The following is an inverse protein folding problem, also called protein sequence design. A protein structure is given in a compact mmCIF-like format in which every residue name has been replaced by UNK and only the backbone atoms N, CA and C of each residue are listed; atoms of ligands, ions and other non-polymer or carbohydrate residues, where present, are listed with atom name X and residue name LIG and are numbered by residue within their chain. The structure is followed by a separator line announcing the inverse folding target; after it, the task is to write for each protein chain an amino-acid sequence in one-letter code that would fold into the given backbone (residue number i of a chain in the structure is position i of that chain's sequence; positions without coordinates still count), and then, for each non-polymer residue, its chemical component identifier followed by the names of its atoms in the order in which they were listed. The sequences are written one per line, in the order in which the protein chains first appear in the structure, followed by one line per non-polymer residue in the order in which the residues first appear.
data_IF_090580491213
#
_entry.id   IF_090580491213
#
_cell.length_a   1.000
_cell.length_b   1.000
_cell.length_c   1.000
_cell.angle_alpha   90.00
_cell.angle_beta   90.00
_cell.angle_gamma   90.00
#
_symmetry.space_group_name_H-M   'P 1'
#
loop_
_entity.id
_entity.type
_entity.pdbx_description
1 polymer ?
#
# COMPACT_ATOMS: atom_id res chain seq x y z
N UNK A 1 -78.28 -71.79 21.27
CA UNK A 1 -76.64 -71.69 20.98
C UNK A 1 -76.90 -70.07 21.04
N UNK A 2 -76.02 -70.28 21.88
CA UNK A 2 -76.05 -68.47 22.14
C UNK A 2 -74.60 -67.75 21.85
N UNK A 3 -74.91 -67.20 21.27
CA UNK A 3 -74.21 -65.84 20.38
C UNK A 3 -73.85 -64.70 21.05
N UNK A 4 -72.65 -64.91 22.10
CA UNK A 4 -71.65 -64.10 22.91
C UNK A 4 -71.12 -63.43 21.74
N UNK A 5 -71.52 -61.89 21.27
CA UNK A 5 -70.35 -60.84 20.58
C UNK A 5 -70.19 -60.57 21.52
N UNK A 6 -68.75 -60.15 21.77
CA UNK A 6 -67.80 -59.66 22.52
C UNK A 6 -67.73 -58.02 21.88
N UNK A 7 -68.48 -56.98 23.03
CA UNK A 7 -68.08 -56.01 22.96
C UNK A 7 -66.98 -55.76 23.71
N UNK A 8 -65.72 -55.24 23.01
CA UNK A 8 -64.44 -54.58 23.71
C UNK A 8 -65.09 -53.89 24.72
N UNK A 9 -64.65 -53.67 26.07
CA UNK A 9 -64.81 -53.22 27.12
C UNK A 9 -64.03 -51.27 26.51
N UNK A 10 -65.17 -50.66 26.60
CA UNK A 10 -65.09 -49.21 25.92
C UNK A 10 -64.17 -48.35 26.68
N UNK A 11 -63.57 -48.41 28.09
CA UNK A 11 -62.76 -47.86 28.77
C UNK A 11 -61.40 -47.85 28.52
N UNK A 12 -60.53 -49.31 28.58
CA UNK A 12 -59.25 -49.42 27.84
C UNK A 12 -58.80 -48.89 26.85
N UNK A 13 -60.19 -48.44 25.69
CA UNK A 13 -59.47 -47.80 24.64
C UNK A 13 -59.15 -46.23 24.84
N UNK A 14 -59.85 -45.80 25.15
CA UNK A 14 -60.14 -44.35 25.85
C UNK A 14 -58.66 -43.77 26.19
N UNK A 15 -57.85 -44.98 27.27
CA UNK A 15 -56.93 -44.60 28.11
C UNK A 15 -55.85 -44.76 27.24
N UNK A 16 -56.39 -45.68 26.53
CA UNK A 16 -54.49 -45.90 25.81
C UNK A 16 -54.41 -44.75 24.43
N UNK A 17 -55.65 -44.21 24.06
CA UNK A 17 -55.76 -42.52 22.70
C UNK A 17 -55.34 -41.94 23.78
N UNK A 18 -54.95 -41.38 24.85
CA UNK A 18 -55.11 -40.40 26.02
C UNK A 18 -53.90 -40.58 26.09
N UNK A 19 -53.18 -41.63 26.16
CA UNK A 19 -51.64 -42.20 26.57
C UNK A 19 -51.18 -42.11 25.39
N UNK A 20 -51.74 -42.38 24.13
CA UNK A 20 -51.04 -41.75 22.90
C UNK A 20 -50.67 -40.54 22.69
N UNK A 21 -51.82 -39.67 22.49
CA UNK A 21 -51.53 -38.13 22.51
C UNK A 21 -50.86 -37.49 23.33
N UNK A 22 -50.88 -37.80 24.62
CA UNK A 22 -49.89 -37.30 25.89
C UNK A 22 -48.05 -37.73 25.52
N UNK A 23 -47.71 -38.81 25.34
CA UNK A 23 -46.73 -39.37 24.71
C UNK A 23 -46.26 -38.50 23.70
N UNK A 24 -47.25 -38.47 22.25
CA UNK A 24 -46.73 -37.60 21.36
C UNK A 24 -46.56 -36.31 21.45
N UNK A 25 -47.57 -35.51 22.23
CA UNK A 25 -47.52 -33.93 22.99
C UNK A 25 -46.07 -33.72 23.79
N UNK A 26 -45.46 -35.29 24.77
CA UNK A 26 -44.04 -35.07 25.38
C UNK A 26 -42.78 -35.28 24.36
N UNK A 27 -43.58 -35.87 23.54
CA UNK A 27 -42.08 -35.73 22.24
C UNK A 27 -41.88 -34.68 21.17
N UNK A 28 -43.25 -34.04 21.23
CA UNK A 28 -43.20 -32.62 20.83
C UNK A 28 -42.69 -32.19 21.52
N UNK A 29 -43.11 -31.59 22.15
CA UNK A 29 -42.38 -30.68 23.63
C UNK A 29 -40.63 -30.77 23.37
N UNK A 30 -40.51 -32.06 24.12
CA UNK A 30 -39.32 -32.41 23.87
C UNK A 30 -37.98 -31.89 22.98
N UNK A 31 -38.83 -31.99 21.60
CA UNK A 31 -38.24 -31.82 20.05
C UNK A 31 -37.88 -30.46 20.20
N UNK A 32 -39.58 -29.55 20.72
CA UNK A 32 -39.12 -28.26 20.49
C UNK A 32 -38.07 -27.43 21.69
N UNK A 33 -37.75 -27.80 22.65
CA UNK A 33 -37.08 -27.83 23.20
C UNK A 33 -35.81 -27.83 23.15
N UNK A 34 -35.43 -29.25 22.49
CA UNK A 34 -34.10 -29.65 21.71
C UNK A 34 -33.76 -28.85 21.35
N UNK A 35 -34.21 -28.34 19.92
CA UNK A 35 -34.08 -27.45 18.68
C UNK A 35 -34.12 -26.05 19.53
N UNK A 36 -35.18 -25.44 20.79
CA UNK A 36 -34.64 -24.35 20.47
C UNK A 36 -33.14 -23.84 21.72
N UNK A 37 -33.08 -25.03 22.46
CA UNK A 37 -31.61 -25.36 23.18
C UNK A 37 -30.66 -25.28 22.20
N UNK A 38 -30.49 -26.17 21.42
CA UNK A 38 -29.49 -25.92 20.09
C UNK A 38 -29.49 -24.49 19.35
N UNK A 39 -30.38 -24.10 18.92
CA UNK A 39 -30.53 -22.77 18.51
C UNK A 39 -29.71 -21.70 19.51
N UNK A 40 -30.21 -21.80 20.27
CA UNK A 40 -29.79 -20.84 21.70
C UNK A 40 -27.95 -21.09 21.58
N UNK A 41 -27.56 -22.26 21.75
CA UNK A 41 -25.97 -22.81 22.15
C UNK A 41 -25.68 -22.15 20.64
N UNK A 42 -25.92 -22.45 19.75
CA UNK A 42 -25.41 -21.71 18.49
C UNK A 42 -25.50 -20.30 17.83
N UNK A 43 -26.59 -19.63 18.84
CA UNK A 43 -26.43 -17.99 18.76
C UNK A 43 -25.00 -17.71 19.31
N UNK A 44 -25.14 -18.37 20.80
CA UNK A 44 -24.34 -17.74 21.71
C UNK A 44 -22.88 -17.95 21.43
N UNK A 45 -22.58 -19.17 20.37
CA UNK A 45 -21.18 -19.17 20.42
C UNK A 45 -20.97 -18.14 18.84
N UNK A 46 -21.81 -17.68 17.74
CA UNK A 46 -21.58 -17.19 16.96
C UNK A 46 -21.38 -15.67 17.42
N UNK A 47 -22.00 -15.62 18.33
CA UNK A 47 -22.07 -14.05 19.48
C UNK A 47 -20.55 -14.11 19.91
N UNK A 48 -20.57 -15.23 20.72
CA UNK A 48 -19.16 -15.22 21.00
C UNK A 48 -17.71 -15.26 19.91
N UNK A 49 -18.00 -15.65 19.35
CA UNK A 49 -16.84 -15.52 17.83
C UNK A 49 -16.57 -14.25 17.40
N UNK A 50 -17.88 -13.56 17.29
CA UNK A 50 -17.99 -12.29 16.68
C UNK A 50 -17.04 -10.94 17.68
N UNK A 51 -17.57 -11.22 18.77
CA UNK A 51 -16.96 -10.41 20.14
C UNK A 51 -14.96 -10.83 20.06
N UNK A 52 -14.75 -12.01 20.05
CA UNK A 52 -13.51 -12.58 20.24
C UNK A 52 -12.64 -11.88 18.80
N UNK A 53 -13.24 -12.11 17.63
CA UNK A 53 -12.83 -11.87 16.10
C UNK A 53 -13.06 -9.82 16.62
N UNK A 54 -13.82 -8.94 17.01
CA UNK A 54 -13.75 -8.01 17.53
C UNK A 54 -12.48 -7.17 18.46
N UNK A 55 -11.82 -8.19 19.65
CA UNK A 55 -11.43 -7.77 20.55
C UNK A 55 -10.27 -8.06 19.49
N UNK A 56 -10.06 -8.82 19.30
CA UNK A 56 -8.60 -9.27 18.51
C UNK A 56 -8.22 -8.10 17.56
N UNK A 57 -8.95 -8.05 16.60
CA UNK A 57 -9.10 -6.46 15.54
C UNK A 57 -8.68 -5.20 16.38
N UNK A 58 -9.20 -5.01 17.59
CA UNK A 58 -8.70 -4.00 18.33
C UNK A 58 -7.53 -4.51 18.85
N UNK A 59 -6.80 -5.30 19.81
CA UNK A 59 -5.90 -5.69 20.30
C UNK A 59 -5.11 -5.19 19.05
N UNK A 60 -4.88 -5.39 17.78
CA UNK A 60 -4.33 -5.18 16.66
C UNK A 60 -4.13 -3.98 16.05
N UNK A 61 -5.16 -2.78 16.19
CA UNK A 61 -5.16 -2.18 15.84
C UNK A 61 -4.47 -1.10 17.10
N UNK A 62 -4.50 -1.58 18.38
CA UNK A 62 -4.15 -1.29 19.67
C UNK A 62 -2.19 -1.35 19.33
N UNK A 63 -1.67 -2.43 18.73
CA UNK A 63 -0.53 -2.74 19.20
C UNK A 63 0.35 -2.02 17.88
N UNK A 64 -0.46 -1.49 16.90
CA UNK A 64 -0.22 -1.42 15.58
C UNK A 64 0.12 0.30 15.76
N UNK A 65 -0.67 0.92 16.88
CA UNK A 65 -0.63 2.77 17.17
C UNK A 65 0.38 2.89 18.05
N UNK A 66 0.54 1.57 18.90
CA UNK A 66 1.46 1.81 20.16
C UNK A 66 3.35 1.93 19.47
N UNK A 67 3.27 0.72 18.89
CA UNK A 67 4.32 0.88 17.76
C UNK A 67 4.79 2.04 16.95
N UNK A 68 3.46 2.45 16.63
CA UNK A 68 3.95 3.82 15.56
C UNK A 68 4.36 4.95 16.61
N UNK A 69 4.29 4.72 17.96
CA UNK A 69 4.25 5.86 18.64
C UNK A 69 5.44 5.85 19.40
N UNK A 70 5.81 4.70 19.53
CA UNK A 70 7.41 4.31 19.79
C UNK A 70 8.18 4.91 18.55
N UNK A 71 7.84 4.31 17.46
CA UNK A 71 8.64 4.48 16.13
C UNK A 71 9.05 5.84 15.74
N UNK A 72 8.08 6.61 16.35
CA UNK A 72 7.79 8.26 15.71
C UNK A 72 9.06 8.63 17.00
N UNK A 73 8.79 8.34 18.20
CA UNK A 73 9.49 8.91 19.37
C UNK A 73 11.22 8.17 19.04
N UNK A 74 11.26 7.29 18.50
CA UNK A 74 12.75 6.98 17.75
C UNK A 74 13.56 7.65 16.93
N UNK A 75 12.24 8.34 16.02
CA UNK A 75 13.02 9.07 14.80
C UNK A 75 12.99 10.33 14.98
N UNK A 76 12.11 10.85 16.16
CA UNK A 76 12.42 12.26 16.49
C UNK A 76 13.82 12.48 17.35
N UNK A 77 13.95 11.52 18.33
CA UNK A 77 15.96 11.70 18.83
C UNK A 77 16.61 11.34 18.01
N UNK A 78 16.88 10.51 17.06
CA UNK A 78 17.56 10.69 15.73
C UNK A 78 17.76 12.13 15.40
N UNK A 79 16.10 12.22 14.69
CA UNK A 79 16.50 13.92 14.24
C UNK A 79 17.20 14.83 15.35
N UNK A 80 16.80 14.96 16.36
CA UNK A 80 17.31 16.29 17.45
C UNK A 80 18.68 15.78 17.37
N UNK A 81 19.07 14.55 17.77
CA UNK A 81 20.42 14.64 18.09
C UNK A 81 20.78 14.69 16.64
N UNK A 82 21.42 14.76 15.58
CA UNK A 82 21.57 15.15 14.21
C UNK A 82 21.56 16.65 13.72
N UNK A 83 20.32 17.26 14.58
CA UNK A 83 20.13 19.06 14.34
C UNK A 83 21.27 19.35 15.70
N UNK A 84 21.26 18.80 16.95
CA UNK A 84 22.21 19.41 17.68
C UNK A 84 23.87 19.26 17.14
N UNK A 85 24.14 17.97 16.31
CA UNK A 85 25.88 18.02 16.12
C UNK A 85 25.86 19.00 15.16
N UNK A 86 24.74 19.47 14.52
CA UNK A 86 24.78 20.27 13.06
C UNK A 86 24.81 21.82 13.43
N UNK A 87 24.14 21.94 14.73
CA UNK A 87 24.52 23.22 15.31
C UNK A 87 25.81 23.56 15.97
N UNK A 88 26.26 22.68 16.11
CA UNK A 88 27.91 22.73 16.76
C UNK A 88 28.77 22.81 16.05
N UNK A 89 28.33 22.41 14.48
CA UNK A 89 29.13 22.61 13.23
C UNK A 89 29.35 24.05 12.79
N UNK A 90 28.04 24.24 12.69
CA UNK A 90 27.55 25.74 12.31
C UNK A 90 28.34 26.74 13.15
N UNK A 91 28.11 26.46 14.94
CA UNK A 91 28.70 27.66 15.87
C UNK A 91 30.14 27.49 15.86
N UNK A 92 31.04 26.64 15.33
CA UNK A 92 32.07 26.33 15.30
C UNK A 92 32.73 26.98 14.14
N UNK A 93 31.96 27.10 13.00
CA UNK A 93 31.94 28.17 12.13
C UNK A 93 31.82 29.78 12.27
N UNK A 94 31.25 30.09 12.74
CA UNK A 94 30.70 31.15 13.11
C UNK A 94 31.84 32.13 13.90
N UNK A 95 32.68 31.09 14.99
CA UNK A 95 33.62 31.62 16.40
C UNK A 95 34.66 31.59 15.58
N UNK A 96 35.00 31.06 14.22
CA UNK A 96 36.36 31.03 13.50
C UNK A 96 36.28 31.99 12.37
N UNK A 97 36.52 33.23 12.55
CA UNK A 97 35.77 33.84 10.72
C UNK A 97 37.31 34.02 10.10
N UNK A 98 38.41 33.43 10.82
CA UNK A 98 40.04 33.47 10.12
C UNK A 98 40.34 32.10 9.87
N UNK A 99 39.19 31.20 10.02
CA UNK A 99 39.96 29.82 9.48
C UNK A 99 40.24 29.75 8.01
N UNK A 100 41.05 29.10 7.97
CA UNK A 100 41.85 28.37 6.86
C UNK A 100 40.54 28.08 5.57
N UNK A 101 40.48 28.91 4.18
CA UNK A 101 39.35 28.62 3.23
C UNK A 101 39.20 26.86 3.34
N UNK A 102 40.28 25.97 3.34
CA UNK A 102 39.91 24.44 3.28
C UNK A 102 39.02 23.98 4.49
N UNK A 103 39.71 24.66 5.79
CA UNK A 103 38.72 23.75 6.66
C UNK A 103 37.34 24.58 6.67
N UNK A 104 36.92 25.80 6.38
CA UNK A 104 35.68 26.29 5.96
C UNK A 104 34.92 25.38 4.89
N UNK A 105 35.33 24.87 3.69
CA UNK A 105 35.06 24.31 2.74
C UNK A 105 34.68 22.94 3.37
N UNK A 106 35.78 22.30 4.02
CA UNK A 106 35.37 21.56 4.77
C UNK A 106 34.23 20.93 5.88
N UNK A 107 34.43 21.74 6.66
CA UNK A 107 32.73 22.04 7.49
C UNK A 107 31.96 22.45 6.87
N UNK A 108 31.51 23.14 5.69
CA UNK A 108 30.40 23.00 4.86
C UNK A 108 30.02 22.20 4.33
N UNK A 109 30.80 21.03 3.85
CA UNK A 109 30.66 19.85 3.65
C UNK A 109 29.78 19.06 4.08
N UNK A 110 30.82 18.87 5.35
CA UNK A 110 29.91 18.10 6.69
C UNK A 110 28.35 18.38 6.64
N UNK A 111 27.98 19.82 7.22
CA UNK A 111 26.97 20.25 7.45
C UNK A 111 25.80 19.86 5.69
N UNK A 112 26.51 20.64 4.70
CA UNK A 112 25.57 19.94 3.61
C UNK A 112 25.25 18.28 3.37
N UNK A 113 26.06 17.66 4.26
CA UNK A 113 25.82 16.12 3.97
C UNK A 113 24.73 15.59 5.11
N UNK A 114 25.09 16.50 6.38
CA UNK A 114 24.13 16.25 7.22
C UNK A 114 22.42 16.57 7.02
N UNK A 115 22.56 17.80 6.49
CA UNK A 115 21.07 18.36 6.10
C UNK A 115 20.42 17.53 4.88
N UNK A 116 21.35 16.96 4.22
CA UNK A 116 20.84 15.94 3.01
C UNK A 116 20.21 14.76 3.59
N UNK A 117 20.99 14.37 4.96
CA UNK A 117 21.08 12.60 5.11
C UNK A 117 19.01 13.21 6.31
N UNK A 118 19.14 14.46 7.13
CA UNK A 118 17.80 14.39 7.53
C UNK A 118 16.43 14.56 7.03
N UNK A 119 17.11 15.62 5.84
CA UNK A 119 15.74 15.21 4.83
C UNK A 119 15.37 13.81 4.30
N UNK A 120 16.29 12.69 3.82
CA UNK A 120 15.96 11.70 3.40
C UNK A 120 14.94 10.94 5.35
N UNK A 121 15.65 10.98 6.19
CA UNK A 121 15.15 10.36 7.46
C UNK A 121 13.66 10.99 7.84
N UNK A 122 13.38 12.42 7.22
CA UNK A 122 12.46 12.84 7.73
C UNK A 122 11.32 12.61 6.62
N UNK A 123 11.73 12.28 5.14
CA UNK A 123 10.66 11.91 4.32
C UNK A 123 10.46 10.22 4.23
N UNK A 124 11.29 9.58 5.19
CA UNK A 124 11.02 8.09 5.10
C UNK A 124 10.09 7.97 6.64
N UNK A 125 9.70 9.21 7.56
CA UNK A 125 8.61 8.81 8.76
C UNK A 125 7.58 9.61 7.75
N UNK A 126 7.54 10.81 6.51
CA UNK A 126 6.39 10.49 6.11
C UNK A 126 6.07 9.73 5.19
N UNK A 127 6.69 8.63 5.15
CA UNK A 127 6.43 7.47 4.08
C UNK A 127 5.53 6.63 4.93
N UNK A 128 6.08 6.19 5.59
CA UNK A 128 5.82 5.34 6.93
C UNK A 128 4.07 5.71 7.17
N UNK A 129 4.30 6.93 7.26
CA UNK A 129 3.03 7.55 8.02
C UNK A 129 1.81 7.72 7.00
N UNK A 130 1.92 7.69 6.04
CA UNK A 130 1.69 7.48 4.69
C UNK A 130 0.60 6.15 3.95
N UNK A 131 1.88 5.40 3.91
CA UNK A 131 1.33 4.00 3.75
C UNK A 131 0.34 3.31 4.98
N UNK A 132 0.08 3.52 6.35
CA UNK A 132 -0.79 3.35 6.79
C UNK A 132 -1.67 3.87 6.82
N UNK A 133 -2.25 4.86 6.40
CA UNK A 133 -3.10 5.73 5.84
C UNK A 133 -4.29 5.46 4.90
N UNK A 134 -3.62 4.10 3.70
CA UNK A 134 -4.53 3.73 3.10
C UNK A 134 -5.56 3.39 3.39
N UNK A 135 -6.42 3.42 4.63
CA UNK A 135 -8.02 3.36 5.04
C UNK A 135 -8.90 4.69 4.96
N UNK A 136 -8.58 5.58 4.48
CA UNK A 136 -9.03 6.81 4.53
C UNK A 136 -9.28 7.02 2.83
N UNK A 137 -10.36 6.79 1.90
CA UNK A 137 -11.08 7.84 0.65
C UNK A 137 -10.27 8.09 -0.03
N UNK A 138 -9.00 8.02 -0.55
CA UNK A 138 -8.72 8.19 -2.08
C UNK A 138 -8.94 7.12 -2.97
N UNK A 139 -9.60 7.21 -4.44
CA UNK A 139 -9.69 6.41 -5.55
C UNK A 139 -8.03 5.86 -5.15
N UNK A 140 -8.07 4.52 -5.03
CA UNK A 140 -6.52 4.05 -4.92
C UNK A 140 -5.97 4.39 -6.30
N UNK A 141 -5.10 4.76 -6.22
CA UNK A 141 -3.71 5.69 -7.52
C UNK A 141 -3.77 4.26 -7.89
N UNK A 142 -3.51 4.15 -9.21
CA UNK A 142 -3.30 2.75 -9.95
C UNK A 142 -3.18 3.03 -11.35
N UNK A 143 -2.98 1.99 -12.25
CA UNK A 143 -3.12 2.25 -13.45
C UNK A 143 -4.55 3.16 -13.95
N UNK A 144 -5.38 2.65 -13.83
CA UNK A 144 -6.44 3.37 -14.49
C UNK A 144 -6.98 4.63 -13.96
N UNK A 145 -5.67 5.61 -13.25
CA UNK A 145 -5.76 6.53 -12.51
C UNK A 145 -5.02 7.25 -13.22
N UNK A 146 -3.93 6.83 -13.90
CA UNK A 146 -3.13 7.48 -15.60
C UNK A 146 -4.03 8.71 -16.01
N UNK A 147 -4.72 8.59 -17.00
CA UNK A 147 -5.36 9.37 -17.63
C UNK A 147 -5.53 10.90 -16.95
N UNK A 148 -5.73 10.94 -15.30
CA UNK A 148 -5.49 12.40 -14.31
C UNK A 148 -4.40 12.24 -14.59
N UNK A 149 -3.57 11.64 -13.78
CA UNK A 149 -2.23 12.44 -13.73
C UNK A 149 -1.30 12.74 -15.15
N UNK A 150 -1.58 12.34 -16.01
CA UNK A 150 -1.36 13.47 -17.74
C UNK A 150 -1.85 14.40 -17.91
N UNK A 151 -3.39 14.55 -17.59
CA UNK A 151 -4.12 15.63 -17.50
C UNK A 151 -3.60 16.88 -16.56
N UNK A 152 -3.40 16.21 -15.45
CA UNK A 152 -2.75 17.29 -14.10
C UNK A 152 -1.37 18.07 -14.83
N UNK A 153 -0.23 17.12 -15.62
CA UNK A 153 1.18 17.25 -16.16
C UNK A 153 1.12 17.99 -17.10
N UNK A 154 0.31 18.08 -18.22
CA UNK A 154 -0.44 18.60 -19.09
C UNK A 154 -1.22 20.09 -18.84
N UNK A 155 -1.43 20.82 -17.37
CA UNK A 155 -1.74 21.80 -17.14
C UNK A 155 -0.91 22.23 -16.47
N UNK A 156 0.32 21.69 -15.66
CA UNK A 156 1.42 21.94 -15.19
C UNK A 156 2.74 22.44 -16.40
N UNK A 157 2.51 22.35 -17.56
CA UNK A 157 2.97 22.67 -18.75
C UNK A 157 3.63 21.31 -19.50
N UNK A 158 3.55 20.08 -19.27
CA UNK A 158 4.17 18.89 -19.71
C UNK A 158 3.66 18.70 -20.89
N UNK A 159 4.59 18.46 -22.15
CA UNK A 159 3.76 17.65 -23.01
C UNK A 159 4.21 16.31 -23.19
N UNK A 160 2.75 15.79 -23.18
CA UNK A 160 2.97 13.93 -22.75
C UNK A 160 2.49 13.29 -24.18
N UNK A 161 2.92 11.84 -24.27
CA UNK A 161 2.82 11.11 -25.57
C UNK A 161 2.43 9.78 -24.72
N UNK A 162 1.63 8.96 -24.09
CA UNK A 162 1.33 8.80 -23.65
C UNK A 162 0.64 6.80 -24.44
N UNK A 163 1.15 6.15 -24.07
CA UNK A 163 0.59 4.35 -25.32
C UNK A 163 0.48 3.58 -23.82
N UNK A 164 -0.85 2.73 -23.84
CA UNK A 164 -0.88 1.63 -22.96
C UNK A 164 -1.27 0.22 -23.81
N UNK A 165 -0.33 -0.42 -23.94
CA UNK A 165 -0.96 -1.56 -24.75
C UNK A 165 -0.71 -2.83 -23.50
N UNK A 166 -1.76 -2.52 -22.86
CA UNK A 166 -2.32 -3.95 -21.78
C UNK A 166 -4.07 -4.18 -22.41
N UNK A 167 -4.33 -5.15 -22.45
CA UNK A 167 -5.59 -6.00 -22.92
C UNK A 167 -6.70 -5.27 -21.25
N UNK A 168 -6.34 -5.62 -20.59
CA UNK A 168 -7.30 -4.92 -18.74
C UNK A 168 -6.26 -4.78 -18.06
N UNK A 169 -6.40 -2.90 -17.57
CA UNK A 169 -5.93 -2.99 -16.57
C UNK A 169 -6.23 -3.47 -15.38
N UNK A 170 -7.65 -3.79 -15.16
CA UNK A 170 -8.16 -4.45 -14.18
C UNK A 170 -7.25 -5.70 -13.73
N UNK A 171 -6.75 -6.53 -14.69
CA UNK A 171 -5.88 -7.72 -14.67
C UNK A 171 -4.91 -7.75 -13.85
N UNK A 172 -3.95 -6.36 -13.37
CA UNK A 172 -3.30 -6.05 -13.15
C UNK A 172 -2.75 -6.21 -11.68
N UNK A 173 -1.82 -7.00 -11.36
CA UNK A 173 -2.03 -6.76 -9.87
C UNK A 173 -1.67 -6.14 -8.95
N UNK A 174 -2.63 -5.45 -7.95
CA UNK A 174 -2.80 -4.35 -7.58
C UNK A 174 -1.67 -3.40 -7.03
N UNK A 175 -0.41 -4.34 -6.62
CA UNK A 175 0.62 -4.33 -6.14
C UNK A 175 1.56 -3.60 -7.11
N UNK A 176 1.49 -4.35 -8.27
CA UNK A 176 2.05 -3.94 -9.56
C UNK A 176 1.61 -2.55 -10.41
N UNK A 177 0.49 -2.13 -10.20
CA UNK A 177 -0.53 -1.35 -10.71
C UNK A 177 -0.07 -0.06 -9.98
N UNK A 178 0.01 -0.17 -8.49
CA UNK A 178 0.47 1.24 -7.50
C UNK A 178 1.93 1.61 -8.41
N UNK A 179 3.11 0.26 -8.13
CA UNK A 179 4.23 0.68 -8.42
C UNK A 179 4.37 1.36 -9.93
N UNK A 180 3.69 0.57 -10.69
CA UNK A 180 4.03 1.32 -11.85
C UNK A 180 3.24 2.54 -11.98
N UNK A 181 2.12 3.52 -11.47
CA UNK A 181 1.31 4.39 -11.37
C UNK A 181 2.59 5.21 -10.68
N UNK A 182 3.37 5.24 -9.51
CA UNK A 182 4.44 5.91 -8.68
C UNK A 182 5.32 6.24 -9.82
N UNK A 183 6.12 4.84 -10.40
CA UNK A 183 7.06 5.15 -11.22
C UNK A 183 6.40 6.22 -11.85
N UNK A 184 5.81 6.34 -13.16
CA UNK A 184 4.87 7.11 -13.92
C UNK A 184 5.22 8.62 -13.57
N UNK A 185 5.08 8.73 -11.94
CA UNK A 185 4.44 10.07 -11.68
C UNK A 185 5.56 10.43 -11.15
N UNK A 186 6.92 10.05 -10.53
CA UNK A 186 8.33 10.49 -10.17
C UNK A 186 8.90 10.94 -11.57
N UNK A 187 8.43 9.88 -12.38
CA UNK A 187 9.00 9.78 -13.71
C UNK A 187 8.85 11.00 -14.88
N UNK A 188 7.69 11.80 -14.66
CA UNK A 188 6.97 12.65 -14.95
C UNK A 188 8.08 14.37 -14.88
N UNK A 189 7.75 13.92 -13.01
CA UNK A 189 8.08 14.98 -11.88
C UNK A 189 9.54 15.38 -12.45
N UNK A 190 10.46 14.35 -12.60
CA UNK A 190 11.68 13.88 -12.77
C UNK A 190 11.82 15.04 -14.32
N UNK A 191 11.01 14.39 -15.25
CA UNK A 191 11.17 15.20 -16.45
C UNK A 191 10.67 16.64 -16.89
N UNK A 192 9.55 17.08 -15.73
CA UNK A 192 9.45 19.04 -15.89
C UNK A 192 10.77 19.23 -15.13
N UNK A 193 11.53 18.86 -13.98
CA UNK A 193 12.58 19.69 -13.42
C UNK A 193 14.11 19.26 -14.14
N UNK A 194 13.97 18.41 -14.54
CA UNK A 194 15.20 18.91 -15.81
C UNK A 194 15.01 19.08 -16.96
N UNK A 195 14.21 18.53 -17.66
CA UNK A 195 14.00 18.79 -19.29
C UNK A 195 13.16 19.91 -20.22
N UNK A 196 12.71 20.64 -19.15
CA UNK A 196 11.66 21.89 -19.35
C UNK A 196 10.68 21.62 -20.41
N UNK A 197 10.28 22.43 -21.24
CA UNK A 197 8.81 22.13 -21.89
C UNK A 197 9.46 21.06 -23.62
N UNK A 198 9.64 19.56 -22.98
CA UNK A 198 9.91 18.85 -24.14
C UNK A 198 9.26 17.48 -23.36
N UNK A 199 9.10 17.34 -25.27
CA UNK A 199 7.91 16.07 -25.04
C UNK A 199 8.33 14.93 -24.39
N UNK A 200 7.63 14.25 -23.23
CA UNK A 200 7.99 13.05 -22.35
C UNK A 200 7.27 12.28 -22.90
N UNK A 201 7.61 11.15 -23.30
CA UNK A 201 6.90 9.77 -24.25
C UNK A 201 6.84 8.60 -23.22
N UNK A 202 5.60 8.44 -22.42
CA UNK A 202 5.78 7.03 -21.83
C UNK A 202 4.75 6.26 -22.36
N UNK A 203 5.57 4.96 -22.76
CA UNK A 203 4.98 3.66 -23.13
C UNK A 203 4.66 2.22 -21.68
N UNK A 204 4.00 1.76 -21.71
CA UNK A 204 3.51 0.98 -20.42
C UNK A 204 2.80 -0.36 -21.60
N UNK A 205 3.29 -1.35 -21.18
CA UNK A 205 2.77 -2.58 -21.64
C UNK A 205 3.13 -3.73 -20.92
N UNK A 206 2.66 -4.98 -21.30
CA UNK A 206 2.93 -5.79 -20.33
C UNK A 206 1.27 -6.63 -20.06
N UNK A 207 1.68 -8.31 -20.22
CA UNK A 207 0.73 -9.51 -19.70
C UNK A 207 1.08 -9.98 -18.91
N UNK A 208 0.10 -11.10 -18.24
CA UNK A 208 0.14 -12.07 -17.27
C UNK A 208 1.42 -12.98 -17.85
N UNK A 209 1.92 -13.47 -16.69
CA UNK A 209 3.55 -14.52 -17.54
C UNK A 209 4.63 -13.35 -17.99
N UNK A 210 4.41 -12.49 -18.92
CA UNK A 210 5.11 -11.84 -19.37
C UNK A 210 5.74 -10.52 -18.80
N UNK A 211 5.05 -10.20 -17.83
CA UNK A 211 5.57 -8.79 -16.59
C UNK A 211 5.13 -7.51 -17.51
N UNK A 212 5.07 -6.52 -16.62
CA UNK A 212 4.96 -5.32 -16.96
C UNK A 212 5.65 -4.56 -17.09
N UNK A 213 6.17 -4.02 -18.30
CA UNK A 213 7.60 -2.54 -18.48
C UNK A 213 6.55 -1.68 -18.84
N UNK A 214 7.24 -0.89 -18.05
CA UNK A 214 7.23 0.66 -17.94
C UNK A 214 8.25 1.29 -18.56
N UNK A 215 8.12 2.30 -19.83
CA UNK A 215 9.38 3.10 -20.11
C UNK A 215 8.98 4.08 -20.22
N UNK A 216 9.47 5.20 -20.10
CA UNK A 216 9.51 6.86 -19.41
C UNK A 216 11.34 7.20 -20.81
N UNK A 217 9.98 8.32 -21.29
CA UNK A 217 11.56 8.56 -22.70
C UNK A 217 11.53 10.06 -22.83
N UNK A 218 12.70 11.29 -22.09
CA UNK A 218 12.54 12.37 -23.10
C UNK A 218 13.71 12.60 -23.20
N UNK A 219 14.03 13.88 -24.43
CA UNK A 219 15.05 14.21 -24.97
C UNK A 219 15.42 15.20 -23.71
N UNK A 220 16.83 15.13 -23.88
CA UNK A 220 17.46 16.27 -23.46
C UNK A 220 17.63 17.68 -23.98
N UNK A 221 17.26 18.41 -23.28
CA UNK A 221 17.29 20.48 -23.74
C UNK A 221 18.96 20.45 -23.88
N UNK A 222 18.80 21.44 -24.72
CA UNK A 222 20.11 22.39 -25.39
C UNK A 222 20.64 22.71 -23.87
N UNK A 223 20.03 23.07 -23.04
CA UNK A 223 20.21 23.83 -22.07
C UNK A 223 21.31 23.00 -20.76
N UNK A 224 20.94 21.13 -21.33
CA UNK A 224 21.55 20.36 -20.28
C UNK A 224 22.81 19.92 -20.89
N UNK A 225 23.61 20.25 -22.10
CA UNK A 225 24.80 20.26 -22.42
C UNK A 225 25.94 20.82 -22.13
N UNK A 226 25.60 21.99 -20.88
CA UNK A 226 26.45 21.78 -20.14
C UNK A 226 26.62 21.63 -18.86
N UNK A 227 27.69 20.75 -18.17
CA UNK A 227 27.79 19.55 -17.67
C UNK A 227 26.90 18.44 -17.48
N UNK A 228 27.55 17.42 -18.06
CA UNK A 228 27.92 15.89 -17.42
C UNK A 228 28.68 16.28 -16.20
N UNK A 229 27.91 16.84 -15.12
CA UNK A 229 28.93 16.63 -14.11
C UNK A 229 27.65 16.22 -13.75
N UNK A 230 27.87 14.87 -12.35
CA UNK A 230 26.78 14.13 -11.33
C UNK A 230 26.06 15.45 -10.84
N UNK A 231 25.24 16.00 -11.03
CA UNK A 231 24.66 17.43 -10.59
C UNK A 231 23.85 16.43 -8.85
N UNK A 232 24.38 17.02 -7.92
CA UNK A 232 24.37 16.61 -6.52
C UNK A 232 22.60 16.74 -6.30
N UNK A 233 21.70 15.30 -6.44
CA UNK A 233 20.28 15.95 -6.12
C UNK A 233 19.31 14.80 -7.22
N UNK A 234 19.98 14.38 -8.12
CA UNK A 234 18.72 13.60 -9.36
C UNK A 234 19.24 12.66 -8.98
N UNK A 235 19.62 12.13 -7.83
CA UNK A 235 19.92 10.58 -7.53
C UNK A 235 18.55 10.31 -6.28
N UNK A 236 18.27 11.55 -5.79
CA UNK A 236 17.13 10.97 -4.92
C UNK A 236 15.99 10.05 -5.21
N UNK A 237 15.35 10.91 -6.71
CA UNK A 237 13.77 10.78 -7.20
C UNK A 237 14.39 9.00 -7.90
N UNK A 238 15.40 8.84 -8.78
CA UNK A 238 15.64 7.91 -9.16
C UNK A 238 16.16 6.40 -7.71
N UNK A 239 16.45 6.87 -6.75
CA UNK A 239 16.75 5.69 -5.44
C UNK A 239 15.30 5.59 -5.20
N UNK A 240 14.39 5.98 -5.08
CA UNK A 240 13.15 6.15 -4.30
C UNK A 240 12.33 4.92 -5.75
N UNK A 241 12.78 5.31 -7.01
CA UNK A 241 12.17 4.54 -8.39
C UNK A 241 13.10 3.04 -8.03
N UNK A 242 13.96 3.02 -8.06
CA UNK A 242 14.71 1.54 -7.84
C UNK A 242 14.44 0.97 -6.26
N UNK A 243 14.10 1.56 -5.16
CA UNK A 243 13.87 1.26 -3.91
C UNK A 243 12.45 0.24 -4.11
N UNK A 244 11.14 0.79 -5.03
CA UNK A 244 9.99 0.43 -5.19
C UNK A 244 9.82 -0.24 -6.16
N UNK A 245 10.77 -0.76 -7.31
CA UNK A 245 10.90 -1.03 -8.38
C UNK A 245 11.50 -2.72 -8.08
N UNK A 246 12.14 -2.34 -6.98
CA UNK A 246 13.05 -3.67 -5.95
C UNK A 246 12.11 -4.47 -5.03
N UNK A 247 11.54 -3.62 -4.07
CA UNK A 247 9.96 -4.38 -3.46
C UNK A 247 8.94 -4.56 -4.05
N UNK A 248 8.96 -4.46 -5.45
CA UNK A 248 7.62 -5.26 -6.23
C UNK A 248 8.27 -6.16 -7.10
N UNK A 249 9.82 -6.78 -6.59
CA UNK A 249 10.37 -7.96 -7.42
C UNK A 249 10.38 -7.61 -9.01
N UNK A 250 10.53 -6.41 -9.14
CA UNK A 250 11.23 -5.71 -10.40
C UNK A 250 12.66 -5.45 -10.68
N UNK A 251 12.66 -4.88 -12.16
CA UNK A 251 14.11 -4.38 -12.35
C UNK A 251 13.93 -3.23 -13.06
N UNK A 252 14.92 -2.26 -12.68
CA UNK A 252 15.14 -0.87 -13.00
C UNK A 252 16.16 -0.83 -13.88
N UNK A 253 16.23 -0.12 -15.27
CA UNK A 253 17.26 0.72 -15.91
C UNK A 253 17.38 1.90 -16.79
N UNK A 254 17.79 2.97 -16.36
CA UNK A 254 18.39 4.66 -16.65
C UNK A 254 19.14 4.82 -17.01
N UNK A 255 19.04 5.46 -18.38
CA UNK A 255 20.33 6.20 -18.83
C UNK A 255 19.94 6.94 -19.88
N UNK A 256 21.09 7.62 -20.92
CA UNK A 256 21.18 8.47 -21.91
C UNK A 256 21.32 7.38 -23.11
N UNK A 257 20.38 7.46 -23.86
CA UNK A 257 20.10 6.90 -25.17
C UNK A 257 19.96 7.35 -26.62
N UNK A 258 20.99 8.21 -27.40
CA UNK A 258 20.55 9.07 -28.41
C UNK A 258 20.02 10.40 -28.20
N UNK A 259 20.54 11.29 -27.45
CA UNK A 259 20.13 12.12 -26.44
C UNK A 259 18.76 12.26 -25.87
N UNK A 260 18.55 11.06 -25.88
CA UNK A 260 17.05 10.74 -24.66
C UNK A 260 17.51 10.21 -24.12
N UNK A 261 17.31 10.90 -22.45
CA UNK A 261 17.15 9.78 -21.21
C UNK A 261 15.89 9.14 -20.81
N UNK A 262 16.01 8.11 -20.87
CA UNK A 262 14.90 6.65 -20.82
C UNK A 262 15.62 5.65 -19.21
N UNK A 263 14.36 5.68 -18.75
CA UNK A 263 13.76 5.17 -17.75
C UNK A 263 13.15 3.81 -18.06
N UNK A 264 13.33 2.73 -18.05
CA UNK A 264 13.02 0.91 -18.19
C UNK A 264 12.35 0.44 -16.74
N UNK A 265 11.70 0.21 -15.96
CA UNK A 265 11.09 -0.47 -15.31
C UNK A 265 10.50 -1.67 -15.52
N UNK A 266 11.28 -2.96 -15.65
CA UNK A 266 9.96 -4.01 -15.38
C UNK A 266 9.51 -4.66 -14.32
N UNK A 267 8.49 -4.56 -13.92
CA UNK A 267 7.94 -5.75 -12.88
C UNK A 267 7.10 -6.72 -12.87
N UNK A 268 7.01 -7.81 -12.24
CA UNK A 268 6.30 -9.11 -11.97
C UNK A 268 5.00 -9.16 -12.34
N UNK A 269 4.48 -10.14 -13.54
CA UNK A 269 2.92 -10.12 -13.78
C UNK A 269 3.14 -11.17 -13.96
N UNK A 270 2.60 -12.28 -12.39
CA UNK A 270 2.10 -13.94 -12.70
C UNK A 270 1.18 -14.19 -13.50
N UNK A 271 0.81 -15.13 -14.49
CA UNK A 271 0.17 -15.35 -14.69
C UNK A 271 -1.15 -16.61 -14.07
N UNK A 272 -1.61 -15.84 -14.12
CA UNK A 272 -3.26 -16.19 -13.22
C UNK A 272 -3.08 -18.04 -13.15
N UNK A 273 -2.84 -18.50 -12.18
CA UNK A 273 -3.42 -20.05 -12.16
C UNK A 273 -5.00 -19.86 -12.51
N UNK A 274 -4.87 -21.05 -13.43
CA UNK A 274 -6.52 -21.52 -13.93
C UNK A 274 -6.36 -22.73 -13.27
#
# INVERSE_FOLDING_TARGET
MTNRWLYPEGQESLLAVLVFWALMAAVAVGWGTMVRNRRQLLISLAERARTVEAEQRERIANARATERERLAREMHDVLAHRMSLLSVHAGALEFRPDAPPEDIRRAAGVIRAGVHQMLNDLRDVIAMLREDSEDFAQPTRSLSTLPTLFGEAEEAGSQIRATIDICDLDDVPGVVSRAAYRIVQEGLTNARKHAGAVPVTVHISGGPGDGLSVRIRQPLSMAANSAIEPIPGAKSGLVGINERVTLAGGELSYGVVERNFVLTARLPWEAGSL
#
